data_IF_373758619786
#
_entry.id   IF_373758619786
#
_cell.length_a   1.000
_cell.length_b   1.000
_cell.length_c   1.000
_cell.angle_alpha   90.00
_cell.angle_beta   90.00
_cell.angle_gamma   90.00
#
_symmetry.space_group_name_H-M   'P 1'
#
loop_
_entity.id
_entity.type
_entity.pdbx_description
1 polymer ?
#
# COMPACT_ATOMS: atom_id res chain seq x y z
N UNK A 1 12.49 46.49 13.53
CA UNK A 1 12.05 45.67 12.79
C UNK A 1 12.83 44.85 12.44
N UNK A 2 14.44 44.37 12.73
CA UNK A 2 15.83 44.50 12.35
C UNK A 2 16.27 42.89 12.63
N UNK A 3 16.14 42.08 13.24
CA UNK A 3 16.89 40.47 13.05
C UNK A 3 15.67 38.87 13.13
N UNK A 4 14.80 39.26 13.47
CA UNK A 4 14.04 38.09 13.09
C UNK A 4 14.05 37.66 11.55
N UNK A 5 14.59 38.15 10.82
CA UNK A 5 13.97 38.12 8.89
C UNK A 5 15.40 37.53 9.03
N UNK A 6 16.25 37.61 8.95
CA UNK A 6 17.65 37.10 8.50
C UNK A 6 17.31 35.53 8.42
N UNK A 7 17.35 34.93 10.14
CA UNK A 7 17.22 33.90 9.86
C UNK A 7 16.25 32.36 9.94
N UNK A 8 15.18 33.39 9.21
CA UNK A 8 14.09 33.03 8.94
C UNK A 8 13.83 33.38 7.47
N UNK A 9 14.74 34.19 7.08
CA UNK A 9 14.68 34.11 5.39
C UNK A 9 15.83 32.74 5.01
N UNK A 10 17.10 32.80 5.90
CA UNK A 10 17.95 31.81 5.18
C UNK A 10 17.38 30.48 5.40
N UNK A 11 16.45 30.13 6.67
CA UNK A 11 15.84 28.49 6.66
C UNK A 11 14.64 28.59 5.81
N UNK A 12 14.09 29.69 5.34
CA UNK A 12 12.78 29.19 3.74
C UNK A 12 13.98 28.70 2.69
N UNK A 13 15.11 29.60 2.50
CA UNK A 13 16.20 29.36 1.57
C UNK A 13 16.57 27.83 1.58
N UNK A 14 16.65 27.44 2.31
CA UNK A 14 17.31 25.87 3.17
C UNK A 14 16.10 24.97 2.62
N UNK A 15 14.74 25.28 3.33
CA UNK A 15 13.99 24.67 2.87
C UNK A 15 13.69 24.31 1.64
N UNK A 16 13.56 25.10 0.55
CA UNK A 16 13.27 24.81 -0.47
C UNK A 16 14.06 24.12 -1.22
N UNK A 17 15.26 24.25 -0.99
CA UNK A 17 16.56 23.23 -1.22
C UNK A 17 16.50 21.76 -0.64
N UNK A 18 16.26 21.71 0.24
CA UNK A 18 15.97 20.46 1.55
C UNK A 18 15.19 19.25 0.62
N UNK A 19 13.84 20.12 0.33
CA UNK A 19 12.76 19.44 0.13
C UNK A 19 13.02 18.57 -0.99
N UNK A 20 13.06 19.20 -2.71
CA UNK A 20 13.74 18.57 -3.32
C UNK A 20 14.25 17.28 -3.58
N UNK A 21 15.76 18.32 -2.46
CA UNK A 21 16.65 17.35 -2.58
C UNK A 21 16.17 15.75 -1.98
N UNK A 22 15.58 15.82 -0.44
CA UNK A 22 14.87 14.74 0.02
C UNK A 22 14.01 13.67 -0.82
N UNK A 23 13.16 14.90 -1.79
CA UNK A 23 12.12 13.39 -2.86
C UNK A 23 13.10 12.89 -3.64
N UNK A 24 13.98 13.65 -4.13
CA UNK A 24 14.97 13.18 -4.92
C UNK A 24 16.10 12.21 -4.58
N UNK A 25 16.19 11.78 -2.98
CA UNK A 25 17.37 10.96 -2.89
C UNK A 25 16.12 9.47 -2.33
N UNK A 26 14.52 10.11 -2.27
CA UNK A 26 13.82 9.11 -1.85
C UNK A 26 12.38 9.33 -2.74
N UNK A 27 12.79 9.18 -4.20
CA UNK A 27 11.27 9.10 -4.92
C UNK A 27 10.16 8.18 -4.65
N UNK A 28 10.49 7.12 -4.31
CA UNK A 28 9.74 5.88 -3.63
C UNK A 28 9.46 5.71 -2.37
N UNK A 29 10.05 6.84 -1.50
CA UNK A 29 9.49 6.90 0.16
C UNK A 29 10.85 6.13 0.41
N UNK A 30 10.49 5.96 1.89
CA UNK A 30 12.03 4.85 2.73
C UNK A 30 11.46 3.88 3.02
N UNK A 31 10.38 3.21 2.60
CA UNK A 31 9.29 1.53 3.03
C UNK A 31 9.80 1.12 4.36
N UNK A 32 8.90 1.80 5.14
CA UNK A 32 9.10 2.11 6.71
C UNK A 32 8.47 0.62 7.02
N UNK A 33 6.55 0.19 6.13
CA UNK A 33 6.12 -0.76 6.71
C UNK A 33 7.08 -1.74 6.13
N UNK A 34 6.52 -2.65 7.13
CA UNK A 34 7.15 -4.48 7.22
C UNK A 34 6.29 -5.21 6.64
N UNK A 35 6.36 -6.09 5.13
CA UNK A 35 5.64 -6.96 4.99
C UNK A 35 5.40 -8.65 5.76
N UNK A 36 4.38 -8.96 5.95
CA UNK A 36 3.83 -10.16 6.73
C UNK A 36 4.40 -11.68 5.45
N UNK A 37 4.37 -12.17 6.01
CA UNK A 37 5.07 -13.67 5.66
C UNK A 37 3.39 -14.37 5.44
N UNK A 38 2.78 -14.65 3.74
CA UNK A 38 1.98 -15.27 3.64
C UNK A 38 2.08 -16.53 3.10
N UNK A 39 1.27 -17.71 3.92
CA UNK A 39 1.22 -18.96 3.25
C UNK A 39 -0.09 -19.45 3.49
N UNK A 40 -0.59 -19.86 2.15
CA UNK A 40 -1.89 -20.41 1.96
C UNK A 40 -1.74 -22.19 1.00
N UNK A 41 -3.02 -22.51 1.58
CA UNK A 41 -3.26 -23.94 1.18
C UNK A 41 -4.72 -24.10 0.96
N UNK A 42 -5.34 -24.40 -0.35
CA UNK A 42 -6.34 -24.68 -0.81
C UNK A 42 -6.71 -24.06 -2.18
N UNK A 43 -8.51 -24.59 -2.65
CA UNK A 43 -8.43 -23.73 -4.01
C UNK A 43 -9.04 -22.72 -4.12
N UNK A 44 -10.01 -21.87 -3.05
CA UNK A 44 -10.35 -20.66 -3.14
C UNK A 44 -9.70 -19.45 -3.35
N UNK A 45 -8.41 -19.65 -3.62
CA UNK A 45 -8.04 -18.66 -3.87
C UNK A 45 -8.12 -17.37 -5.07
N UNK A 46 -8.58 -16.34 -5.10
CA UNK A 46 -8.77 -15.49 -5.92
C UNK A 46 -7.96 -14.56 -5.89
N UNK A 47 -7.24 -13.86 -7.30
CA UNK A 47 -6.14 -12.88 -7.78
C UNK A 47 -6.57 -12.24 -8.25
N UNK A 48 -6.34 -10.20 -8.29
CA UNK A 48 -6.62 -9.74 -9.26
C UNK A 48 -4.96 -8.80 -9.11
N UNK A 49 -4.62 -9.05 -10.68
CA UNK A 49 -3.21 -8.19 -10.82
C UNK A 49 -2.27 -8.86 -11.83
N UNK A 50 -1.09 -8.65 -12.17
CA UNK A 50 -0.25 -8.64 -13.37
C UNK A 50 0.13 -10.57 -12.80
N UNK A 51 0.31 -11.45 -13.83
CA UNK A 51 0.62 -12.83 -13.96
C UNK A 51 1.96 -13.20 -14.97
N UNK A 52 2.65 -13.81 -14.54
CA UNK A 52 3.67 -14.47 -15.14
C UNK A 52 3.94 -16.12 -14.45
N UNK A 53 3.49 -17.02 -15.46
CA UNK A 53 3.89 -18.34 -15.42
C UNK A 53 4.58 -19.06 -16.61
N UNK A 54 5.00 -20.29 -16.00
CA UNK A 54 5.50 -21.14 -16.53
C UNK A 54 5.39 -22.96 -16.50
N UNK A 55 4.63 -23.42 -17.20
CA UNK A 55 4.17 -25.26 -17.10
C UNK A 55 3.43 -25.62 -18.51
N UNK A 56 2.87 -26.51 -17.75
CA UNK A 56 2.00 -27.33 -18.53
C UNK A 56 0.29 -26.19 -18.24
N UNK A 57 0.03 -25.48 -19.62
CA UNK A 57 -1.59 -24.95 -19.90
C UNK A 57 -2.41 -25.12 -20.89
N UNK A 58 -3.46 -25.30 -20.56
CA UNK A 58 -4.58 -25.19 -21.76
C UNK A 58 -4.89 -23.74 -21.97
N UNK A 59 -4.51 -22.67 -22.68
CA UNK A 59 -5.10 -21.32 -23.15
C UNK A 59 -6.13 -21.94 -24.20
N UNK A 60 -7.24 -20.73 -23.83
CA UNK A 60 -8.24 -20.82 -24.78
C UNK A 60 -8.38 -19.36 -25.36
N UNK A 61 -8.80 -18.71 -26.49
CA UNK A 61 -8.91 -17.58 -26.67
C UNK A 61 -9.93 -17.36 -27.54
N UNK A 62 -11.13 -16.76 -27.49
CA UNK A 62 -12.42 -16.14 -28.31
C UNK A 62 -11.95 -15.12 -29.11
N UNK A 63 -12.70 -14.76 -29.95
CA UNK A 63 -12.64 -13.28 -30.90
C UNK A 63 -11.85 -13.01 -30.82
N UNK A 64 -10.61 -13.45 -30.83
CA UNK A 64 -8.99 -12.95 -30.39
C UNK A 64 -8.32 -12.71 -31.61
N UNK A 65 -7.60 -11.00 -31.55
CA UNK A 65 -6.59 -10.76 -32.66
C UNK A 65 -5.26 -11.87 -31.95
N UNK A 66 -4.20 -12.90 -32.96
CA UNK A 66 -3.38 -13.72 -32.69
C UNK A 66 -2.14 -13.20 -33.36
N UNK A 67 -0.79 -13.06 -33.17
CA UNK A 67 0.36 -12.94 -33.42
C UNK A 67 1.09 -13.81 -32.88
N UNK A 68 1.55 -15.04 -33.66
CA UNK A 68 2.62 -15.83 -33.54
C UNK A 68 3.54 -16.00 -34.67
N UNK A 69 4.67 -15.75 -34.32
CA UNK A 69 5.98 -15.69 -34.98
C UNK A 69 5.77 -14.90 -36.21
N UNK A 70 4.80 -13.35 -35.95
CA UNK A 70 5.28 -12.49 -36.48
C UNK A 70 3.77 -12.57 -37.59
N UNK A 71 3.09 -13.25 -37.52
CA UNK A 71 1.83 -13.64 -38.59
C UNK A 71 0.30 -13.02 -37.56
N UNK A 72 -0.44 -12.36 -37.99
CA UNK A 72 -1.29 -11.63 -37.22
C UNK A 72 -2.71 -11.81 -38.04
N UNK A 73 -3.64 -13.00 -37.37
CA UNK A 73 -4.53 -13.26 -37.92
C UNK A 73 -5.60 -13.16 -36.37
N UNK A 74 -7.15 -13.18 -36.80
CA UNK A 74 -8.07 -12.66 -36.40
C UNK A 74 -9.32 -14.07 -36.13
N UNK A 75 -8.91 -14.94 -34.94
CA UNK A 75 -9.46 -16.02 -34.49
C UNK A 75 -10.53 -16.06 -33.71
N UNK A 76 -11.79 -16.99 -34.03
CA UNK A 76 -13.15 -17.25 -33.37
C UNK A 76 -12.96 -17.66 -32.00
N UNK A 77 -11.97 -18.81 -32.55
CA UNK A 77 -11.36 -19.94 -31.70
C UNK A 77 -10.72 -20.51 -31.40
N UNK A 78 -9.44 -20.22 -30.50
CA UNK A 78 -7.78 -20.63 -30.37
C UNK A 78 -7.78 -21.51 -29.15
N UNK A 79 -7.13 -22.87 -29.28
CA UNK A 79 -6.43 -23.99 -28.06
C UNK A 79 -5.14 -23.74 -28.35
N UNK A 80 -4.46 -23.61 -27.18
CA UNK A 80 -2.59 -24.08 -27.23
C UNK A 80 -2.75 -25.17 -25.84
N UNK A 81 -2.37 -25.83 -26.32
CA UNK A 81 -2.07 -26.63 -25.41
C UNK A 81 -0.70 -27.07 -25.16
N UNK A 82 0.10 -27.10 -24.06
CA UNK A 82 1.61 -27.71 -24.22
C UNK A 82 2.37 -27.16 -22.84
N UNK A 83 3.95 -27.01 -22.68
CA UNK A 83 4.13 -26.21 -21.75
C UNK A 83 4.60 -24.74 -22.39
N UNK A 84 3.82 -24.07 -21.39
CA UNK A 84 4.25 -22.21 -22.12
C UNK A 84 4.50 -21.81 -20.97
N UNK A 85 5.15 -20.31 -21.54
CA UNK A 85 5.74 -19.13 -20.22
C UNK A 85 4.33 -18.39 -21.02
N UNK A 86 4.31 -17.53 -20.15
CA UNK A 86 3.26 -17.04 -20.47
C UNK A 86 3.13 -15.41 -19.45
N UNK A 87 3.08 -13.96 -19.61
CA UNK A 87 2.90 -13.29 -19.79
C UNK A 87 1.43 -12.06 -19.39
N UNK A 88 0.60 -11.72 -18.27
CA UNK A 88 -0.35 -10.87 -18.50
C UNK A 88 -0.35 -9.76 -17.30
N UNK A 89 -0.36 -8.72 -18.15
CA UNK A 89 -0.32 -7.46 -17.69
C UNK A 89 -1.77 -7.44 -16.82
N UNK A 90 -2.80 -7.35 -16.43
CA UNK A 90 -4.01 -7.57 -16.01
C UNK A 90 -4.48 -9.00 -16.21
N UNK A 91 -4.92 -10.06 -15.03
CA UNK A 91 -5.67 -11.14 -14.68
C UNK A 91 -6.17 -11.26 -13.52
N UNK A 92 -6.81 -12.42 -13.90
CA UNK A 92 -7.99 -12.57 -12.31
C UNK A 92 -7.79 -14.49 -12.60
N UNK A 93 -7.27 -14.29 -11.36
CA UNK A 93 -6.73 -16.11 -11.28
C UNK A 93 -8.05 -16.34 -10.00
N UNK A 94 -8.76 -17.28 -10.52
CA UNK A 94 -9.94 -17.76 -9.88
C UNK A 94 -9.77 -19.52 -9.65
N UNK A 95 -9.00 -19.88 -8.75
CA UNK A 95 -9.04 -21.46 -8.54
C UNK A 95 -7.63 -21.93 -9.46
N UNK A 96 -8.24 -22.69 -10.35
CA UNK A 96 -7.10 -23.22 -11.38
C UNK A 96 -6.90 -22.16 -12.77
N UNK A 97 -7.62 -20.95 -12.92
CA UNK A 97 -8.22 -20.54 -13.94
C UNK A 97 -7.89 -19.52 -14.12
N UNK A 98 -7.00 -18.54 -14.85
CA UNK A 98 -6.44 -17.13 -15.13
C UNK A 98 -7.49 -16.70 -16.71
N UNK A 99 -8.21 -15.64 -15.75
CA UNK A 99 -8.61 -14.98 -17.36
C UNK A 99 -8.41 -13.35 -17.06
N UNK A 100 -7.72 -13.27 -18.87
CA UNK A 100 -7.43 -12.04 -19.19
C UNK A 100 -7.50 -11.49 -20.35
N UNK A 101 -7.59 -10.10 -20.78
CA UNK A 101 -7.88 -9.59 -21.96
C UNK A 101 -6.63 -9.51 -23.21
N UNK A 102 -4.92 -10.12 -22.34
CA UNK A 102 -4.27 -9.90 -23.37
C UNK A 102 -3.24 -10.59 -22.71
N UNK A 103 -2.20 -11.18 -23.55
CA UNK A 103 -1.36 -12.25 -23.08
C UNK A 103 -0.12 -12.31 -23.97
N UNK A 104 1.22 -12.35 -23.28
CA UNK A 104 2.37 -12.65 -24.00
C UNK A 104 2.30 -13.94 -23.91
N UNK A 105 3.10 -15.34 -25.22
CA UNK A 105 3.14 -16.89 -24.40
C UNK A 105 5.00 -16.70 -25.85
N UNK A 106 5.06 -17.61 -24.68
CA UNK A 106 5.75 -18.79 -25.46
C UNK A 106 5.86 -20.00 -25.17
N UNK A 107 6.59 -20.50 -25.93
CA UNK A 107 6.24 -22.22 -25.90
C UNK A 107 6.63 -22.69 -26.99
N UNK A 108 7.94 -24.30 -26.17
CA UNK A 108 8.07 -24.99 -27.76
C UNK A 108 7.19 -26.14 -27.57
N UNK A 109 7.16 -27.08 -29.00
CA UNK A 109 6.50 -28.28 -29.16
C UNK A 109 4.92 -28.00 -28.29
N UNK A 110 4.07 -27.07 -28.59
CA UNK A 110 2.88 -26.90 -28.70
C UNK A 110 1.78 -26.96 -29.53
N UNK A 111 0.41 -27.78 -28.89
CA UNK A 111 -0.48 -27.87 -29.69
C UNK A 111 -1.27 -26.69 -29.73
N UNK A 112 -1.22 -25.82 -31.16
CA UNK A 112 -1.64 -25.41 -31.63
C UNK A 112 -3.36 -25.34 -32.55
N UNK A 113 -4.18 -25.47 -31.80
CA UNK A 113 -5.64 -25.79 -32.74
C UNK A 113 -6.81 -24.78 -33.21
N UNK A 114 -6.71 -24.16 -34.02
CA UNK A 114 -7.49 -23.17 -34.30
C UNK A 114 -7.43 -22.91 -36.25
N UNK A 115 -8.23 -22.07 -36.88
CA UNK A 115 -8.64 -22.27 -38.16
C UNK A 115 -7.32 -21.84 -38.78
N UNK A 116 -6.38 -23.14 -39.72
CA UNK A 116 -5.50 -22.40 -40.55
C UNK A 116 -4.29 -22.41 -39.88
N UNK A 117 -4.15 -22.94 -38.46
CA UNK A 117 -2.40 -22.53 -37.86
C UNK A 117 -1.80 -24.00 -37.47
N UNK A 118 -0.79 -24.02 -37.78
CA UNK A 118 -0.57 -25.26 -37.29
C UNK A 118 0.89 -25.22 -37.31
N UNK A 119 1.42 -24.94 -36.23
CA UNK A 119 2.70 -24.54 -35.58
C UNK A 119 3.33 -25.27 -34.05
N UNK A 120 4.75 -25.66 -34.04
CA UNK A 120 5.24 -26.23 -33.14
C UNK A 120 5.48 -25.19 -31.65
N UNK A 121 6.45 -24.11 -32.16
CA UNK A 121 7.02 -23.19 -31.89
C UNK A 121 6.12 -22.17 -31.59
N UNK A 122 5.70 -21.22 -30.46
CA UNK A 122 4.98 -19.96 -30.28
C UNK A 122 5.69 -18.92 -29.86
N UNK A 123 5.84 -17.94 -30.34
CA UNK A 123 6.60 -16.70 -30.07
C UNK A 123 5.49 -15.51 -30.25
N UNK A 124 4.62 -15.08 -29.37
CA UNK A 124 3.57 -14.36 -29.55
C UNK A 124 2.72 -13.40 -28.50
N UNK A 125 1.64 -12.68 -29.23
CA UNK A 125 0.38 -12.46 -28.15
C UNK A 125 -0.65 -12.52 -29.05
N UNK A 126 -1.39 -12.35 -27.96
CA UNK A 126 -2.98 -12.93 -27.89
C UNK A 126 -3.73 -11.87 -27.56
N UNK A 127 -4.95 -11.10 -28.02
CA UNK A 127 -5.76 -10.00 -27.62
C UNK A 127 -6.94 -10.31 -27.81
N UNK A 128 -8.03 -10.43 -26.62
CA UNK A 128 -9.43 -10.58 -26.59
C UNK A 128 -9.73 -11.55 -25.59
N UNK A 129 -10.68 -12.38 -25.69
CA UNK A 129 -11.18 -13.10 -24.48
C UNK A 129 -10.07 -14.34 -24.05
N UNK A 130 -9.62 -14.19 -23.20
CA UNK A 130 -8.70 -15.35 -23.09
C UNK A 130 -8.56 -15.79 -21.22
N UNK A 131 -9.09 -17.59 -21.65
CA UNK A 131 -9.07 -18.20 -20.25
C UNK A 131 -7.93 -18.99 -20.33
N UNK A 132 -6.62 -19.29 -19.51
CA UNK A 132 -5.73 -20.30 -19.37
C UNK A 132 -5.47 -20.99 -18.47
N UNK A 133 -6.10 -22.17 -18.34
CA UNK A 133 -6.43 -23.22 -17.12
C UNK A 133 -4.57 -24.02 -17.04
N UNK A 134 -3.87 -24.01 -16.08
CA UNK A 134 -2.36 -23.69 -15.81
C UNK A 134 -2.45 -24.88 -14.74
N UNK A 135 -1.35 -25.52 -15.19
CA UNK A 135 -0.58 -26.67 -14.13
C UNK A 135 1.25 -26.63 -13.91
N UNK A 136 1.20 -25.33 -12.97
CA UNK A 136 3.04 -24.98 -12.82
C UNK A 136 2.98 -24.00 -12.00
N UNK A 137 4.07 -23.38 -12.03
CA UNK A 137 4.09 -21.97 -11.11
C UNK A 137 3.70 -20.98 -11.66
N UNK A 138 3.07 -20.09 -11.23
CA UNK A 138 2.58 -18.42 -11.14
C UNK A 138 3.33 -17.60 -10.74
N UNK A 139 3.91 -16.49 -11.01
CA UNK A 139 4.85 -15.86 -10.36
C UNK A 139 3.13 -14.50 -10.34
N UNK A 140 2.88 -13.84 -8.99
CA UNK A 140 1.74 -13.12 -8.92
C UNK A 140 1.67 -11.83 -8.58
N UNK A 141 1.61 -10.51 -9.14
CA UNK A 141 2.23 -9.61 -8.64
C UNK A 141 1.54 -8.24 -9.76
N UNK A 142 1.96 -7.04 -8.24
CA UNK A 142 1.43 -5.45 -8.91
C UNK A 142 1.57 -5.48 -10.46
N UNK A 143 0.68 -5.22 -11.03
CA UNK A 143 0.39 -4.74 -12.50
C UNK A 143 0.88 -2.92 -12.52
N UNK A 144 1.73 -3.02 -13.93
CA UNK A 144 1.93 -1.34 -13.57
C UNK A 144 1.15 -0.33 -14.28
N UNK A 145 -0.51 -1.27 -15.29
CA UNK A 145 -1.57 -0.50 -15.96
C UNK A 145 -2.57 0.12 -14.97
N UNK A 146 -3.24 1.07 -15.46
CA UNK A 146 -4.39 1.30 -14.60
C UNK A 146 -5.64 -0.27 -14.76
N UNK A 147 -5.96 -0.75 -13.97
CA UNK A 147 -6.95 -1.76 -14.11
C UNK A 147 -7.97 -0.91 -14.41
N UNK A 148 -8.73 -0.90 -15.54
CA UNK A 148 -9.95 -0.96 -16.81
C UNK A 148 -11.11 -1.87 -16.45
N UNK A 149 -11.75 -1.64 -15.14
CA UNK A 149 -12.58 -2.63 -14.56
C UNK A 149 -12.94 -4.03 -15.83
N UNK A 150 -12.25 -4.74 -15.15
CA UNK A 150 -12.21 -5.96 -16.17
C UNK A 150 -13.76 -6.37 -16.20
N UNK A 151 -14.29 -6.94 -17.10
CA UNK A 151 -15.78 -7.18 -16.50
C UNK A 151 -16.42 -8.08 -16.19
N UNK A 152 -15.43 -8.64 -15.14
CA UNK A 152 -15.54 -10.00 -14.42
C UNK A 152 -15.31 -9.23 -12.58
N UNK A 153 -16.55 -8.32 -12.12
CA UNK A 153 -15.94 -8.76 -10.65
C UNK A 153 -17.39 -9.22 -10.00
N UNK A 154 -16.93 -9.64 -8.88
CA UNK A 154 -18.00 -10.35 -7.89
C UNK A 154 -18.73 -9.07 -7.42
N UNK A 155 -19.82 -9.15 -7.23
CA UNK A 155 -20.94 -7.82 -7.42
C UNK A 155 -20.33 -7.33 -5.69
N UNK A 156 -19.84 -7.62 -5.17
CA UNK A 156 -19.99 -7.05 -3.33
C UNK A 156 -18.28 -6.38 -3.22
N UNK A 157 -17.34 -6.61 -3.61
CA UNK A 157 -16.17 -5.77 -3.49
C UNK A 157 -15.87 -4.73 -4.16
N UNK A 158 -15.76 -4.86 -5.76
CA UNK A 158 -15.37 -3.48 -6.45
C UNK A 158 -16.27 -2.55 -6.16
N UNK A 159 -16.93 -2.99 -5.65
CA UNK A 159 -18.41 -1.57 -5.25
C UNK A 159 -18.00 -0.62 -4.06
N UNK A 160 -17.21 -1.23 -3.42
CA UNK A 160 -16.76 -0.93 -1.96
C UNK A 160 -15.27 -0.07 -2.09
N UNK A 161 -14.23 -0.88 -2.92
CA UNK A 161 -12.63 -0.66 -3.07
C UNK A 161 -12.95 0.07 -4.45
N UNK A 162 -13.09 1.20 -5.21
CA UNK A 162 -13.00 1.59 -6.58
C UNK A 162 -10.74 1.82 -6.37
N UNK A 163 -10.63 1.28 -6.02
CA UNK A 163 -8.87 1.07 -6.07
C UNK A 163 -7.97 0.54 -7.18
N UNK A 164 -7.22 0.76 -7.71
CA UNK A 164 -6.38 -0.26 -8.10
C UNK A 164 -6.60 -1.52 -7.83
N UNK A 165 -7.51 -2.34 -8.59
CA UNK A 165 -7.40 -4.54 -8.18
C UNK A 165 -6.04 -4.67 -8.50
N UNK A 166 -5.12 -4.66 -7.82
CA UNK A 166 -4.23 -5.07 -8.16
C UNK A 166 -3.09 -5.80 -7.07
N UNK A 167 -2.21 -6.74 -7.11
CA UNK A 167 -1.92 -7.43 -5.96
C UNK A 167 -2.56 -8.01 -5.44
N UNK A 168 -3.82 -7.82 -5.15
CA UNK A 168 -5.23 -8.29 -4.56
C UNK A 168 -5.17 -10.07 -4.21
N UNK A 169 -5.71 -10.19 -3.26
CA UNK A 169 -5.73 -11.82 -2.75
C UNK A 169 -6.84 -11.76 -1.99
N UNK A 170 -7.55 -12.62 -2.34
CA UNK A 170 -9.54 -12.81 -1.55
C UNK A 170 -9.30 -14.43 -1.76
N UNK A 171 -9.58 -15.20 -0.21
CA UNK A 171 -9.33 -16.32 0.04
C UNK A 171 -10.57 -16.68 0.89
N UNK A 172 -11.71 -17.15 0.50
CA UNK A 172 -12.79 -17.59 1.26
C UNK A 172 -13.02 -19.01 1.65
N UNK A 173 -12.14 -19.85 1.66
CA UNK A 173 -11.68 -21.44 2.17
C UNK A 173 -10.16 -21.62 2.19
N UNK A 174 -9.93 -22.70 2.89
CA UNK A 174 -8.38 -23.18 2.87
C UNK A 174 -7.86 -22.79 4.01
N UNK A 175 -6.31 -23.40 4.42
CA UNK A 175 -6.04 -22.98 5.39
C UNK A 175 -4.91 -22.20 5.31
N UNK A 176 -4.32 -21.01 6.03
CA UNK A 176 -3.68 -19.49 6.20
C UNK A 176 -2.76 -19.71 7.20
N UNK A 177 -1.72 -19.24 7.16
CA UNK A 177 -0.57 -18.45 8.23
C UNK A 177 -0.14 -17.39 7.73
N UNK A 178 0.33 -16.30 8.93
CA UNK A 178 0.43 -15.49 8.48
C UNK A 178 1.60 -15.44 9.46
N UNK A 179 2.98 -15.37 9.29
CA UNK A 179 4.08 -14.81 9.89
C UNK A 179 4.45 -16.32 10.79
N UNK A 180 3.92 -17.38 10.21
CA UNK A 180 4.28 -18.72 10.51
C UNK A 180 3.11 -19.44 11.75
N UNK A 181 2.19 -18.55 11.82
CA UNK A 181 0.86 -18.66 12.95
C UNK A 181 -0.13 -19.23 12.33
N UNK A 182 -1.14 -20.07 12.22
CA UNK A 182 -2.01 -20.22 11.85
C UNK A 182 -3.20 -19.07 11.90
N UNK A 183 -4.25 -18.51 11.47
CA UNK A 183 -5.38 -18.12 11.28
C UNK A 183 -6.64 -18.85 11.17
N UNK A 184 -7.46 -18.57 12.25
CA UNK A 184 -8.67 -18.72 12.03
C UNK A 184 -9.83 -18.06 11.14
N UNK A 185 -10.32 -18.10 10.66
CA UNK A 185 -11.23 -17.23 9.54
C UNK A 185 -12.43 -17.91 9.36
N UNK A 186 -13.74 -17.11 9.24
CA UNK A 186 -14.95 -17.48 9.46
C UNK A 186 -15.66 -17.45 7.97
N UNK A 187 -15.24 -16.18 7.21
CA UNK A 187 -15.77 -15.81 6.16
C UNK A 187 -14.96 -15.42 4.58
N UNK A 188 -14.06 -14.31 4.99
CA UNK A 188 -12.95 -13.79 4.05
C UNK A 188 -11.45 -13.78 4.73
N UNK A 189 -10.69 -13.94 3.72
CA UNK A 189 -9.35 -12.98 4.20
C UNK A 189 -9.06 -12.32 2.76
N UNK A 190 -8.48 -10.89 2.83
CA UNK A 190 -8.24 -10.51 2.16
C UNK A 190 -6.59 -9.73 2.32
N UNK A 191 -5.97 -9.87 0.96
CA UNK A 191 -4.72 -9.35 1.25
C UNK A 191 -4.34 -8.70 0.31
N UNK A 192 -3.09 -7.56 0.22
CA UNK A 192 -2.72 -6.94 -0.71
C UNK A 192 -1.25 -7.57 -0.87
N UNK A 193 -0.22 -7.47 -1.89
CA UNK A 193 0.77 -8.16 -2.15
C UNK A 193 1.29 -8.66 -3.32
N UNK A 194 1.96 -10.22 -3.01
CA UNK A 194 2.83 -10.55 -4.23
C UNK A 194 2.96 -12.19 -3.52
N UNK A 195 3.09 -13.09 -4.54
CA UNK A 195 3.76 -14.28 -4.48
C UNK A 195 3.91 -15.39 -5.80
N UNK A 196 3.59 -16.93 -5.30
CA UNK A 196 4.09 -17.70 -6.01
C UNK A 196 2.88 -18.38 -5.66
N UNK A 197 2.09 -18.68 -6.93
CA UNK A 197 0.88 -20.19 -6.78
C UNK A 197 1.64 -21.38 -7.57
N UNK A 198 1.64 -22.48 -6.67
CA UNK A 198 2.18 -23.62 -6.90
C UNK A 198 0.61 -24.46 -7.16
N UNK A 199 0.93 -24.95 -8.38
CA UNK A 199 -0.06 -26.55 -8.42
C UNK A 199 -1.12 -26.17 -8.18
N UNK A 200 -2.03 -24.97 -8.13
CA UNK A 200 -3.46 -24.88 -7.86
C UNK A 200 -3.92 -25.05 -6.79
N UNK A 201 -2.93 -24.72 -5.69
CA UNK A 201 -3.44 -25.41 -4.46
C UNK A 201 -2.34 -24.67 -3.25
N UNK A 202 -1.38 -24.03 -3.52
CA UNK A 202 -0.59 -23.74 -2.63
C UNK A 202 0.33 -22.19 -2.91
N UNK A 203 -0.12 -21.37 -2.42
CA UNK A 203 0.54 -19.71 -2.16
C UNK A 203 1.50 -19.52 -0.95
N UNK A 204 2.53 -18.83 -1.37
CA UNK A 204 3.69 -18.60 -0.83
C UNK A 204 3.73 -17.12 -0.90
N UNK A 205 3.78 -15.91 -0.41
CA UNK A 205 3.83 -14.71 -0.73
C UNK A 205 4.24 -14.00 0.33
N UNK A 206 4.39 -12.03 0.20
CA UNK A 206 4.57 -11.58 1.08
C UNK A 206 3.08 -10.28 0.85
N UNK A 207 2.63 -9.61 2.27
CA UNK A 207 1.69 -8.81 2.09
C UNK A 207 1.94 -7.83 3.17
N UNK A 208 1.51 -6.25 2.27
CA UNK A 208 1.94 -5.06 3.45
C UNK A 208 0.63 -4.70 4.42
N UNK A 209 -0.79 -5.63 3.44
CA UNK A 209 -1.51 -5.22 4.51
C UNK A 209 -2.83 -6.65 4.24
N UNK A 210 -3.11 -7.05 5.56
CA UNK A 210 -3.82 -8.10 5.51
C UNK A 210 -5.29 -7.66 6.45
N UNK A 211 -6.33 -8.06 5.94
CA UNK A 211 -7.95 -8.17 6.62
C UNK A 211 -8.30 -9.49 6.27
N UNK A 212 -8.69 -10.09 8.08
CA UNK A 212 -9.22 -11.12 8.09
C UNK A 212 -10.84 -11.36 9.12
N UNK A 213 -12.00 -11.29 8.45
CA UNK A 213 -13.57 -11.06 8.50
C UNK A 213 -13.76 -9.52 8.80
N UNK A 214 -13.23 -9.04 8.07
CA UNK A 214 -13.60 -7.53 8.35
C UNK A 214 -12.65 -6.60 9.26
N UNK A 215 -12.01 -7.34 9.70
CA UNK A 215 -10.68 -6.59 10.70
C UNK A 215 -9.32 -6.59 10.14
N UNK A 216 -8.34 -5.77 10.18
CA UNK A 216 -6.84 -5.84 9.56
C UNK A 216 -5.94 -6.50 10.22
N UNK A 217 -5.35 -7.60 10.29
CA UNK A 217 -4.57 -8.32 10.86
C UNK A 217 -3.15 -6.94 11.82
N UNK A 218 -3.14 -7.40 12.81
CA UNK A 218 -2.08 -6.77 14.11
C UNK A 218 -2.14 -7.61 15.18
N UNK A 219 -1.00 -8.06 15.33
CA UNK A 219 -0.16 -8.39 16.68
C UNK A 219 -0.12 -7.73 17.99
N UNK A 220 -0.46 -6.29 17.19
CA UNK A 220 -0.25 -5.12 18.83
C UNK A 220 -1.06 -5.69 19.65
N UNK A 221 -0.02 -5.27 21.01
CA UNK A 221 -1.06 -5.39 22.29
C UNK A 221 -1.67 -4.19 22.39
N UNK A 222 -2.79 -4.22 22.79
CA UNK A 222 -3.71 -3.25 22.64
C UNK A 222 -4.57 -3.21 24.00
N UNK A 223 -4.99 -1.68 24.42
CA UNK A 223 -5.76 -1.62 25.37
C UNK A 223 -6.75 -0.70 24.95
N UNK A 224 -8.10 -1.06 25.20
CA UNK A 224 -9.31 -1.69 24.02
C UNK A 224 -9.08 -1.66 22.75
N UNK A 225 -8.76 -0.49 22.17
CA UNK A 225 -8.68 -0.47 20.56
C UNK A 225 -7.07 0.78 20.19
N UNK A 226 -6.41 1.07 21.70
CA UNK A 226 -5.33 1.49 21.34
C UNK A 226 -3.85 0.67 21.49
N UNK A 227 -3.16 0.92 20.71
CA UNK A 227 -1.98 0.66 21.23
C UNK A 227 -1.01 0.25 22.40
N UNK A 228 -0.71 -0.73 23.28
CA UNK A 228 -0.28 0.51 24.50
C UNK A 228 1.16 1.26 24.62
N UNK A 229 1.90 0.83 23.33
CA UNK A 229 3.11 1.51 23.48
C UNK A 229 2.63 3.03 23.52
N UNK A 230 1.71 3.14 22.74
CA UNK A 230 0.69 5.18 22.45
C UNK A 230 0.19 4.94 23.50
N UNK A 231 -0.57 4.33 24.33
CA UNK A 231 -0.59 4.70 25.67
C UNK A 231 0.17 5.18 26.75
N UNK A 232 1.78 4.33 26.60
CA UNK A 232 2.60 4.69 27.20
C UNK A 232 2.97 6.22 26.97
N UNK A 233 2.95 6.34 25.55
CA UNK A 233 3.65 7.76 25.16
C UNK A 233 2.81 9.01 25.73
N UNK A 234 1.29 8.33 25.70
CA UNK A 234 0.52 9.94 26.77
C UNK A 234 0.79 9.73 27.84
N UNK A 235 1.22 8.77 28.56
CA UNK A 235 1.32 9.14 30.09
C UNK A 235 3.21 9.66 29.89
N UNK A 236 3.91 9.75 29.46
CA UNK A 236 4.80 10.22 29.32
C UNK A 236 4.78 11.78 29.31
N UNK A 237 4.27 11.79 28.05
CA UNK A 237 3.89 13.28 27.46
C UNK A 237 3.31 13.94 28.87
N UNK A 238 2.11 13.86 29.47
CA UNK A 238 1.31 14.59 30.14
C UNK A 238 2.69 14.73 31.46
N UNK A 239 3.50 13.73 32.15
CA UNK A 239 4.40 13.47 32.75
C UNK A 239 5.04 15.16 32.61
N UNK A 240 5.70 14.91 31.76
CA UNK A 240 6.52 15.70 31.28
C UNK A 240 5.97 17.30 31.04
N UNK A 241 4.53 17.43 30.63
CA UNK A 241 4.13 18.72 30.55
C UNK A 241 3.67 18.93 31.81
N UNK A 242 3.57 18.33 32.80
CA UNK A 242 3.30 18.57 33.99
C UNK A 242 5.02 19.45 34.88
N UNK A 243 6.01 18.18 34.92
CA UNK A 243 7.30 18.93 34.64
C UNK A 243 7.60 20.15 34.36
N UNK A 244 6.86 20.45 33.60
CA UNK A 244 7.45 21.58 32.35
C UNK A 244 6.47 23.22 33.05
N UNK A 245 5.41 22.96 34.08
CA UNK A 245 4.78 23.95 35.00
C UNK A 245 5.44 24.30 36.10
N UNK A 246 6.26 23.40 36.40
CA UNK A 246 6.81 23.72 37.94
C UNK A 246 8.08 24.04 37.49
N UNK A 247 8.99 23.56 36.65
CA UNK A 247 10.62 23.55 36.22
C UNK A 247 10.25 24.75 35.15
N UNK A 248 10.66 26.29 35.15
CA UNK A 248 10.62 26.79 33.70
C UNK A 248 12.35 27.20 34.69
N UNK A 249 13.26 27.47 33.49
CA UNK A 249 14.48 28.42 33.76
C UNK A 249 13.87 29.32 32.55
N UNK A 250 14.78 30.72 32.49
CA UNK A 250 14.78 31.73 31.87
C UNK A 250 15.95 31.76 30.85
N UNK A 251 17.02 31.07 31.21
CA UNK A 251 18.11 30.56 30.89
C UNK A 251 18.46 31.26 29.12
N UNK A 252 17.84 30.97 28.48
CA UNK A 252 18.00 30.96 26.94
C UNK A 252 17.01 31.93 26.70
N UNK A 253 15.93 33.23 26.99
CA UNK A 253 14.80 33.55 26.73
C UNK A 253 15.40 34.56 25.06
N UNK A 254 16.20 35.22 25.84
CA UNK A 254 16.45 36.61 24.41
C UNK A 254 16.86 35.54 23.36
N UNK A 255 17.45 34.46 23.35
CA UNK A 255 17.94 33.55 22.09
C UNK A 255 16.32 33.61 21.09
N UNK A 256 15.35 32.79 22.19
CA UNK A 256 14.42 32.20 21.36
C UNK A 256 13.66 32.99 20.38
N UNK A 257 13.48 34.44 20.96
CA UNK A 257 12.73 35.17 20.12
C UNK A 257 13.22 34.71 18.72
N UNK A 258 14.63 35.32 18.69
CA UNK A 258 15.25 35.40 17.15
C UNK A 258 14.75 33.91 16.27
N UNK A 259 14.04 33.05 16.89
CA UNK A 259 14.04 31.43 15.99
C UNK A 259 12.38 31.37 16.33
N UNK A 260 11.55 32.42 16.37
CA UNK A 260 10.02 32.39 15.85
C UNK A 260 9.81 31.97 14.16
N UNK A 261 10.71 32.29 13.22
CA UNK A 261 10.47 32.87 12.09
C UNK A 261 10.58 30.87 11.37
N UNK A 262 12.10 30.62 12.42
CA UNK A 262 12.85 29.41 11.92
C UNK A 262 11.69 28.37 12.20
N UNK A 263 11.25 28.30 13.29
CA UNK A 263 10.13 27.17 14.16
C UNK A 263 8.55 27.21 13.21
N UNK A 264 8.39 28.68 12.24
CA UNK A 264 7.13 28.20 11.12
C UNK A 264 7.91 27.55 10.28
N UNK A 265 9.25 27.90 9.78
CA UNK A 265 9.42 26.83 8.38
C UNK A 265 9.94 25.76 8.72
N UNK A 266 10.82 25.51 9.82
CA UNK A 266 10.65 23.73 10.27
C UNK A 266 9.51 23.55 10.15
N UNK A 267 8.65 23.49 11.18
CA UNK A 267 7.45 22.79 11.19
C UNK A 267 6.41 22.79 9.73
N UNK A 268 6.65 23.58 8.99
CA UNK A 268 5.76 23.61 7.26
C UNK A 268 7.13 22.26 6.77
N UNK A 269 7.98 22.77 6.66
CA UNK A 269 9.00 21.62 5.91
C UNK A 269 8.33 20.04 6.30
N UNK A 270 8.54 19.97 8.28
CA UNK A 270 8.69 18.74 8.03
C UNK A 270 6.89 18.62 7.71
N UNK A 271 6.07 18.90 8.42
CA UNK A 271 4.78 19.05 7.45
C UNK A 271 4.84 17.94 6.06
N UNK A 272 5.54 18.81 5.02
CA UNK A 272 5.50 18.53 3.67
C UNK A 272 6.37 17.20 3.39
N UNK A 273 7.27 16.22 4.36
CA UNK A 273 8.03 15.85 3.83
C UNK A 273 7.04 14.54 4.87
N UNK A 274 6.69 14.66 6.02
CA UNK A 274 5.48 13.62 6.90
C UNK A 274 4.78 13.28 5.77
N UNK A 275 4.26 14.35 4.79
CA UNK A 275 2.94 14.06 4.06
C UNK A 275 3.37 13.08 2.76
N UNK A 276 4.67 13.33 2.39
CA UNK A 276 4.93 13.01 1.39
C UNK A 276 5.37 11.53 1.30
N UNK A 277 6.52 11.15 2.50
CA UNK A 277 6.28 9.52 2.99
C UNK A 277 5.05 9.40 3.23
N UNK A 278 4.32 9.82 3.96
CA UNK A 278 3.29 8.82 4.39
C UNK A 278 2.25 8.19 2.94
N UNK A 279 2.18 9.43 2.26
CA UNK A 279 1.80 9.18 0.44
C UNK A 279 2.55 7.86 -0.23
N UNK A 280 3.94 7.69 -0.09
CA UNK A 280 4.64 7.29 -0.45
C UNK A 280 4.08 5.88 0.00
N UNK A 281 4.17 5.41 0.92
CA UNK A 281 4.01 4.49 1.56
C UNK A 281 2.30 4.01 1.83
N UNK A 282 1.36 4.42 1.65
CA UNK A 282 0.11 4.09 1.81
C UNK A 282 0.17 4.06 -0.26
N UNK A 283 0.60 4.91 -0.90
CA UNK A 283 0.12 4.02 -2.29
C UNK A 283 1.03 2.51 -2.22
N UNK A 284 2.00 2.36 -1.67
CA UNK A 284 2.84 1.55 -1.80
C UNK A 284 1.82 -0.12 -0.80
N UNK A 285 0.92 0.36 0.33
CA UNK A 285 0.48 -0.54 1.01
C UNK A 285 -0.96 -0.92 0.29
N UNK A 286 -1.52 0.43 0.08
CA UNK A 286 -3.42 0.30 -0.44
C UNK A 286 -2.88 0.35 -2.16
N UNK A 287 -2.33 1.10 -3.07
CA UNK A 287 -1.81 1.30 -4.36
C UNK A 287 -2.87 2.35 -4.67
N UNK A 288 -2.68 3.58 -3.72
CA UNK A 288 -3.20 4.63 -3.55
C UNK A 288 -2.30 5.84 -4.10
N UNK A 289 -2.35 6.32 -5.25
CA UNK A 289 -2.23 7.85 -5.49
C UNK A 289 -3.32 8.91 -4.82
N UNK A 290 -2.69 9.51 -4.40
CA UNK A 290 -3.40 10.88 -4.12
C UNK A 290 -3.22 12.16 -4.89
N UNK A 291 -2.51 11.89 -5.68
CA UNK A 291 -2.06 13.17 -6.70
C UNK A 291 -2.43 12.69 -8.56
N UNK A 292 -3.31 11.90 -8.32
CA UNK A 292 -4.06 10.91 -9.35
C UNK A 292 -5.48 11.23 -9.92
N UNK A 293 -5.73 12.56 -9.44
CA UNK A 293 -7.22 12.83 -9.49
C UNK A 293 -8.09 13.76 -10.31
N UNK A 294 -7.32 13.10 -12.07
CA UNK A 294 -7.90 13.89 -13.25
C UNK A 294 -9.20 13.31 -13.36
N UNK A 295 -10.44 12.90 -12.52
CA UNK A 295 -11.94 13.00 -12.66
C UNK A 295 -12.30 12.41 -11.14
N UNK A 296 -12.25 13.29 -10.55
CA UNK A 296 -13.16 12.59 -8.59
C UNK A 296 -14.47 12.00 -9.25
N UNK A 297 -14.65 11.10 -8.88
CA UNK A 297 -15.91 10.18 -8.48
C UNK A 297 -15.93 10.29 -7.39
N UNK A 298 -17.00 9.85 -6.91
CA UNK A 298 -17.72 9.60 -5.66
C UNK A 298 -17.16 8.48 -4.78
N UNK A 299 -16.10 7.64 -5.54
CA UNK A 299 -15.16 6.61 -5.36
C UNK A 299 -13.93 6.96 -4.90
N UNK A 300 -13.27 8.29 -5.58
CA UNK A 300 -11.94 8.82 -5.46
C UNK A 300 -12.28 9.58 -3.96
N UNK A 301 -13.33 9.85 -3.52
CA UNK A 301 -13.53 10.87 -2.53
C UNK A 301 -13.47 10.04 -1.49
N UNK A 302 -14.36 8.80 -1.51
CA UNK A 302 -13.84 7.57 0.11
C UNK A 302 -12.51 7.13 -0.20
N UNK A 303 -11.63 6.87 -1.03
CA UNK A 303 -10.01 6.59 -0.93
C UNK A 303 -9.62 8.21 -0.20
N UNK A 304 -9.59 9.15 -0.82
CA UNK A 304 -8.78 10.28 -0.49
C UNK A 304 -8.99 10.05 1.30
N UNK A 305 -10.48 10.01 1.70
CA UNK A 305 -10.85 9.44 2.91
C UNK A 305 -10.09 8.74 3.89
N UNK A 306 -9.33 6.87 2.96
CA UNK A 306 -8.78 6.13 3.36
C UNK A 306 -7.37 6.42 3.57
N UNK A 307 -7.17 7.70 3.12
CA UNK A 307 -5.55 7.85 3.21
C UNK A 307 -5.34 9.41 4.28
N UNK A 308 -6.24 10.16 4.17
CA UNK A 308 -5.85 11.03 4.84
C UNK A 308 -6.61 10.91 6.16
N UNK A 309 -7.68 10.18 6.65
CA UNK A 309 -8.23 9.84 7.61
C UNK A 309 -7.47 9.29 8.98
N UNK A 310 -6.44 8.11 8.46
CA UNK A 310 -5.61 7.29 9.57
C UNK A 310 -4.33 8.33 9.30
N UNK A 311 -3.61 9.27 8.58
CA UNK A 311 -2.91 10.52 8.78
C UNK A 311 -3.49 11.01 10.05
N UNK A 312 -4.64 11.75 9.36
CA UNK A 312 -5.61 12.90 10.65
C UNK A 312 -5.13 11.96 12.14
N UNK A 313 -5.82 10.86 12.26
CA UNK A 313 -5.79 10.05 13.63
C UNK A 313 -4.32 9.97 13.95
N UNK A 314 -3.19 9.13 13.57
CA UNK A 314 -1.80 9.24 13.65
C UNK A 314 -1.62 10.65 14.22
N UNK A 315 -1.45 11.93 13.55
CA UNK A 315 -1.05 12.56 14.24
C UNK A 315 -1.67 13.24 15.74
N UNK A 316 -3.14 12.71 15.84
CA UNK A 316 -3.95 12.90 17.18
C UNK A 316 -3.32 12.35 18.13
N UNK A 317 -3.30 10.71 17.59
CA UNK A 317 -2.79 9.77 18.84
C UNK A 317 -1.23 9.42 19.04
N UNK A 318 -0.32 9.96 17.99
CA UNK A 318 1.05 9.80 18.38
C UNK A 318 1.73 11.33 18.03
N UNK A 319 1.12 12.28 17.02
CA UNK A 319 1.47 13.35 16.76
C UNK A 319 2.12 14.51 17.74
N UNK A 320 0.88 14.75 17.79
CA UNK A 320 0.10 15.35 19.39
C UNK A 320 1.21 15.35 20.29
N UNK A 321 1.06 14.31 21.34
CA UNK A 321 1.57 13.69 22.70
C UNK A 321 3.19 14.18 22.23
N UNK A 322 3.38 13.28 21.41
CA UNK A 322 5.10 14.02 21.10
C UNK A 322 5.46 15.17 20.99
N UNK A 323 4.87 16.14 20.46
CA UNK A 323 4.89 17.25 20.09
C UNK A 323 4.68 18.22 21.10
N UNK A 324 4.17 17.83 21.93
CA UNK A 324 3.92 18.38 23.49
C UNK A 324 5.01 17.92 24.19
N UNK A 325 5.63 16.93 24.53
CA UNK A 325 6.30 15.88 25.10
C UNK A 325 7.82 16.79 24.86
N UNK A 326 8.28 17.36 23.35
CA UNK A 326 9.26 17.32 23.44
C UNK A 326 9.39 19.60 23.27
N UNK A 327 8.43 19.78 22.87
CA UNK A 327 7.96 21.52 23.65
C UNK A 327 8.02 21.30 24.98
N UNK A 328 7.67 20.81 25.57
CA UNK A 328 7.65 20.75 27.11
C UNK A 328 8.86 20.77 27.57
N UNK A 329 10.11 20.04 27.33
CA UNK A 329 11.82 19.71 27.40
C UNK A 329 12.16 20.86 27.21
N UNK A 330 11.94 21.69 26.01
CA UNK A 330 12.32 22.71 25.38
C UNK A 330 11.87 23.90 26.42
N UNK A 331 10.99 23.92 26.63
CA UNK A 331 10.48 25.62 27.87
C UNK A 331 11.41 25.49 28.92
N UNK A 332 11.55 24.20 29.13
CA UNK A 332 12.23 23.75 30.62
C UNK A 332 13.27 24.87 30.86
N UNK A 333 13.96 25.01 29.56
CA UNK A 333 15.38 25.66 29.63
C UNK A 333 15.04 27.26 29.23
N UNK A 334 13.86 27.12 28.98
CA UNK A 334 13.61 29.04 28.11
C UNK A 334 13.52 28.80 26.78
N UNK A 335 13.56 28.02 26.08
CA UNK A 335 13.68 28.35 24.49
C UNK A 335 11.93 27.45 23.52
N UNK A 336 11.09 28.37 24.37
CA UNK A 336 9.79 28.17 23.90
C UNK A 336 9.11 28.25 22.57
N UNK A 337 9.64 29.15 21.99
CA UNK A 337 9.60 28.91 20.61
C UNK A 337 9.86 28.12 19.33
N UNK A 338 11.59 27.85 19.29
CA UNK A 338 12.49 27.05 18.78
C UNK A 338 11.00 25.06 19.85
N UNK A 339 11.22 25.32 20.43
CA UNK A 339 10.48 24.15 21.19
C UNK A 339 9.27 23.73 20.54
N UNK A 340 8.53 24.60 20.08
CA UNK A 340 7.14 24.62 19.46
C UNK A 340 7.77 24.19 18.24
N UNK A 341 8.71 24.84 17.24
CA UNK A 341 8.48 23.89 16.26
C UNK A 341 9.40 22.87 16.13
N UNK A 342 10.62 22.60 16.71
CA UNK A 342 11.08 21.69 17.21
C UNK A 342 10.12 20.18 17.62
N UNK A 343 9.23 20.15 18.53
CA UNK A 343 7.81 20.17 18.87
C UNK A 343 7.51 19.09 17.46
N UNK A 344 6.45 20.21 17.13
CA UNK A 344 5.66 19.93 15.79
C UNK A 344 6.15 19.28 14.76
N UNK A 345 7.79 19.87 14.45
CA UNK A 345 8.47 18.59 13.49
C UNK A 345 8.87 17.29 14.09
N UNK A 346 9.40 16.70 15.13
CA UNK A 346 9.49 15.45 16.20
C UNK A 346 8.03 14.59 15.62
N UNK A 347 7.26 15.43 16.08
CA UNK A 347 5.46 14.86 16.34
C UNK A 347 5.13 14.59 14.87
N UNK A 348 5.37 15.43 13.78
CA UNK A 348 4.97 15.30 12.75
C UNK A 348 5.80 14.09 11.82
N UNK A 349 7.20 13.42 11.92
CA UNK A 349 8.10 12.78 11.67
C UNK A 349 7.62 11.32 12.32
N UNK A 350 7.42 11.09 13.57
CA UNK A 350 7.08 10.14 14.53
C UNK A 350 5.27 9.46 14.02
N UNK A 351 4.84 10.59 13.46
CA UNK A 351 3.44 10.61 12.84
C UNK A 351 3.49 9.41 12.13
N UNK A 352 4.36 9.80 11.23
CA UNK A 352 4.70 9.18 9.23
C UNK A 352 5.51 7.52 9.84
N UNK A 353 6.49 7.60 10.97
CA UNK A 353 6.88 6.60 10.91
C UNK A 353 6.40 5.37 12.22
N UNK A 354 5.62 6.37 13.13
CA UNK A 354 5.28 5.21 14.04
C UNK A 354 3.46 4.52 13.77
N UNK A 355 3.00 6.34 13.00
CA UNK A 355 1.72 5.66 12.36
C UNK A 355 1.68 4.58 10.96
N UNK A 356 2.46 4.74 10.67
CA UNK A 356 2.78 3.22 9.59
C UNK A 356 2.97 2.22 9.86
N UNK A 357 3.93 2.12 10.96
CA UNK A 357 3.91 0.85 11.99
C UNK A 357 2.70 0.40 12.49
N UNK A 358 2.22 1.40 12.99
CA UNK A 358 0.50 1.34 13.36
C UNK A 358 -0.50 1.01 12.63
N UNK A 359 -0.18 1.09 11.02
CA UNK A 359 -1.54 1.70 10.51
C UNK A 359 -2.28 0.48 10.36
N UNK A 360 -2.22 -1.26 10.58
CA UNK A 360 -3.19 -1.89 11.05
C UNK A 360 -4.32 -1.85 12.04
N UNK A 361 -3.63 -1.24 12.89
CA UNK A 361 -4.26 -0.60 14.23
C UNK A 361 -5.11 0.27 14.14
N UNK A 362 -5.07 1.17 13.16
CA UNK A 362 -5.22 2.76 12.79
C UNK A 362 -6.78 2.31 12.04
N UNK A 363 -6.28 1.87 11.23
CA UNK A 363 -7.42 1.58 10.31
C UNK A 363 -8.30 0.55 10.90
N UNK A 364 -7.99 -0.94 12.09
CA UNK A 364 -9.06 -1.00 12.69
C UNK A 364 -10.20 0.07 13.48
N UNK A 365 -9.54 0.96 13.91
CA UNK A 365 -10.25 2.07 14.69
C UNK A 365 -11.04 3.03 13.63
N UNK A 366 -10.55 3.19 12.74
CA UNK A 366 -11.51 3.93 11.56
C UNK A 366 -12.36 3.40 10.50
N UNK A 367 -11.79 2.12 10.64
CA UNK A 367 -12.66 1.21 8.98
C UNK A 367 -12.77 0.37 9.13
N UNK A 368 -12.85 -0.55 10.08
CA UNK A 368 -13.11 -1.59 10.79
C UNK A 368 -14.81 -1.98 10.91
N UNK A 369 -15.37 -1.10 11.62
CA UNK A 369 -16.43 -1.06 11.72
C UNK A 369 -17.63 -0.46 10.29
N UNK A 370 -16.98 0.17 9.68
CA UNK A 370 -17.50 -0.04 8.33
C UNK A 370 -17.49 -1.48 7.45
N UNK A 371 -16.00 -2.37 7.31
CA UNK A 371 -15.84 -3.17 6.34
C UNK A 371 -16.87 -4.27 7.41
N UNK A 372 -17.56 -3.99 8.33
CA UNK A 372 -18.21 -5.20 9.36
C UNK A 372 -19.61 -5.43 9.25
N UNK A 373 -20.29 -3.95 7.92
CA UNK A 373 -21.46 -3.49 7.97
C UNK A 373 -22.10 -4.40 6.26
N UNK A 374 -20.34 -4.42 5.64
CA UNK A 374 -20.29 -5.13 4.32
C UNK A 374 -20.03 -6.68 4.79
#
# INVERSE_FOLDING_TARGET
MGKASTVTFISLVAAIIIFPMFISLFPDGIHISTPDDIFYEGDALQFYGACEGNGSAELRAYESNVTINNETQYMENLMISGDISFACQEAVLDSDRLFTSYVVIQGDDCQVTGDGINVTEIDGYISGNISIRFSGTVMLHESQVENRSIPFIADDFSRIFPARFDGIFFITNGSMKINGKNIDFSHHIFFRGEGLWRGGTRFEGTSHLTAVDGKFYDEEKKIFFIPVRVVILWVVTIALFIVSLYVKKNTFRERDEIFVGFSYVAAALSFAISFFLWHAELQRILGLNLFDMGNMSMGNVLFLSLAIVPYLVAIGIIGFPMSVAVSSLFSMVGLSNLGKGIGRSAGLLMTTFWGISLLSSILNVTFSPLLRLL
#
